data_IF_599817567456
#
_entry.id   IF_599817567456
#
_cell.length_a   1.000
_cell.length_b   1.000
_cell.length_c   1.000
_cell.angle_alpha   90.00
_cell.angle_beta   90.00
_cell.angle_gamma   90.00
#
_symmetry.space_group_name_H-M   'P 1'
#
loop_
_entity.id
_entity.type
_entity.pdbx_description
1 polymer ?
#
# COMPACT_ATOMS: atom_id res chain seq x y z
N UNK A 1 7.96 2.13 21.10
CA UNK A 1 8.40 3.22 20.97
C UNK A 1 8.46 4.28 19.90
N UNK A 2 9.42 3.68 18.72
CA UNK A 2 9.55 4.26 17.28
C UNK A 2 8.25 4.83 16.78
N UNK A 3 7.87 3.61 16.26
CA UNK A 3 6.58 4.08 15.82
C UNK A 3 5.39 5.41 16.41
N UNK A 4 5.42 4.75 17.73
CA UNK A 4 4.46 6.22 18.24
C UNK A 4 4.91 7.30 17.80
N UNK A 5 6.32 7.58 17.63
CA UNK A 5 7.44 9.13 17.42
C UNK A 5 6.77 9.11 16.35
N UNK A 6 7.20 8.33 15.34
CA UNK A 6 6.89 8.44 14.04
C UNK A 6 5.49 9.18 13.50
N UNK A 7 4.16 8.22 13.84
CA UNK A 7 2.58 8.50 14.08
C UNK A 7 2.80 10.25 14.26
N UNK A 8 3.01 10.44 15.57
CA UNK A 8 2.96 11.57 16.20
C UNK A 8 3.73 12.62 14.97
N UNK A 9 4.98 12.52 14.64
CA UNK A 9 5.82 13.02 13.93
C UNK A 9 4.79 13.44 12.63
N UNK A 10 4.49 12.62 11.94
CA UNK A 10 3.54 12.34 11.06
C UNK A 10 1.71 12.81 10.95
N UNK A 11 1.36 13.13 12.15
CA UNK A 11 0.15 14.07 12.76
C UNK A 11 0.66 15.49 12.74
N UNK A 12 1.71 15.82 13.43
CA UNK A 12 2.32 17.17 13.66
C UNK A 12 2.37 17.71 12.28
N UNK A 13 3.31 16.86 11.11
CA UNK A 13 3.25 17.44 9.71
C UNK A 13 2.06 17.69 9.11
N UNK A 14 1.04 16.64 9.47
CA UNK A 14 0.01 17.11 8.61
C UNK A 14 -0.73 18.17 9.20
N UNK A 15 -0.72 18.49 10.55
CA UNK A 15 -1.14 19.84 10.74
C UNK A 15 -0.26 21.51 10.43
N UNK A 16 1.04 21.04 10.93
CA UNK A 16 1.93 22.49 10.43
C UNK A 16 2.10 22.68 8.71
N UNK A 17 1.69 21.47 8.27
CA UNK A 17 2.53 21.46 6.50
C UNK A 17 0.76 22.23 5.87
N UNK A 18 -0.29 22.34 6.82
CA UNK A 18 -1.21 23.63 6.20
C UNK A 18 -1.79 24.68 7.26
N UNK A 19 -0.75 24.63 8.26
CA UNK A 19 -1.06 26.22 8.53
C UNK A 19 0.55 27.50 8.67
N UNK A 20 1.29 26.55 8.44
CA UNK A 20 2.91 27.25 8.74
C UNK A 20 3.78 26.91 7.67
N UNK A 21 4.99 27.55 7.37
CA UNK A 21 5.46 27.64 6.42
C UNK A 21 6.26 26.22 5.99
N UNK A 22 6.63 25.82 4.87
CA UNK A 22 6.65 24.41 4.18
C UNK A 22 7.92 23.86 4.93
N UNK A 23 7.93 22.90 6.07
CA UNK A 23 9.07 22.07 6.75
C UNK A 23 9.58 21.31 5.31
N UNK A 24 11.27 21.71 5.66
CA UNK A 24 12.09 21.35 4.27
C UNK A 24 11.64 20.05 3.98
N UNK A 25 11.23 20.06 3.02
CA UNK A 25 11.13 18.47 1.58
C UNK A 25 12.24 17.69 2.19
N UNK A 26 13.31 17.73 2.23
CA UNK A 26 14.51 16.74 2.70
C UNK A 26 14.06 15.50 4.15
N UNK A 27 13.45 16.74 5.03
CA UNK A 27 12.88 15.74 6.22
C UNK A 27 11.94 15.38 5.73
N UNK A 28 11.01 15.74 5.08
CA UNK A 28 9.59 14.67 4.91
C UNK A 28 9.83 13.70 4.23
N UNK A 29 10.90 13.86 2.94
CA UNK A 29 11.12 12.94 1.94
C UNK A 29 11.80 12.15 2.97
N UNK A 30 12.99 12.31 3.91
CA UNK A 30 13.71 11.08 4.34
C UNK A 30 12.75 10.11 5.06
N UNK A 31 12.03 10.83 5.91
CA UNK A 31 11.30 10.13 6.83
C UNK A 31 9.79 9.84 6.49
N UNK A 32 9.79 10.03 5.04
CA UNK A 32 8.06 9.85 4.62
C UNK A 32 7.23 10.21 5.41
N UNK A 33 7.36 11.88 6.00
CA UNK A 33 5.96 11.81 6.71
C UNK A 33 4.78 11.94 5.74
N UNK A 34 4.91 12.03 4.57
CA UNK A 34 3.58 12.43 3.89
C UNK A 34 2.88 11.16 3.90
N UNK A 35 3.16 9.72 3.78
CA UNK A 35 2.44 8.63 3.34
C UNK A 35 3.13 7.70 4.88
N UNK A 36 3.67 8.32 5.92
CA UNK A 36 3.88 7.02 7.02
C UNK A 36 2.44 6.71 7.67
N UNK A 37 1.11 7.19 7.48
CA UNK A 37 0.13 6.78 8.33
C UNK A 37 0.04 4.99 7.90
N UNK A 38 0.34 4.90 6.47
CA UNK A 38 0.16 4.03 5.29
C UNK A 38 1.53 3.19 5.79
N UNK A 39 2.40 3.06 6.12
CA UNK A 39 3.54 2.39 6.65
C UNK A 39 3.28 2.01 7.98
N UNK A 40 2.89 2.71 8.88
CA UNK A 40 2.85 2.12 10.16
C UNK A 40 1.60 1.47 10.48
N UNK A 41 0.75 2.12 9.49
CA UNK A 41 -0.50 1.00 9.62
C UNK A 41 -0.47 -1.21 9.04
N UNK A 42 0.49 -0.73 8.21
CA UNK A 42 0.86 -1.81 7.64
C UNK A 42 2.03 -2.69 8.58
N UNK A 43 2.83 -1.65 8.87
CA UNK A 43 3.67 -2.63 10.21
C UNK A 43 2.26 -2.57 11.71
N UNK A 44 1.36 -2.63 11.75
CA UNK A 44 0.53 -2.92 12.70
C UNK A 44 -0.08 -4.15 12.62
N UNK A 45 -1.04 -4.19 11.12
CA UNK A 45 -1.85 -5.35 10.32
C UNK A 45 -0.86 -6.55 10.82
N UNK A 46 0.64 -6.19 10.14
CA UNK A 46 1.50 -7.30 9.80
C UNK A 46 1.70 -7.67 11.05
N UNK A 47 1.89 -6.99 12.43
CA UNK A 47 2.27 -7.40 14.12
C UNK A 47 1.02 -8.45 14.78
N UNK A 48 -0.59 -7.67 13.64
CA UNK A 48 -1.75 -8.22 14.34
C UNK A 48 -1.66 -9.71 13.66
N UNK A 49 -1.54 -9.95 12.56
CA UNK A 49 -1.83 -10.89 11.79
C UNK A 49 -0.63 -12.31 12.35
N UNK A 50 0.56 -11.84 12.87
CA UNK A 50 1.68 -12.34 13.38
C UNK A 50 1.38 -12.81 14.64
N UNK A 51 0.38 -12.11 15.81
CA UNK A 51 0.36 -12.65 17.15
C UNK A 51 -1.11 -13.47 17.34
N UNK A 52 -2.17 -12.89 15.82
CA UNK A 52 -3.47 -13.09 16.36
C UNK A 52 -4.68 -12.39 16.96
N UNK A 53 -4.36 -11.57 17.67
CA UNK A 53 -5.02 -10.55 17.24
C UNK A 53 -4.34 -8.96 17.79
N UNK A 54 -5.52 -7.82 17.97
CA UNK A 54 -5.22 -6.50 18.19
C UNK A 54 -4.39 -6.20 19.61
N UNK A 55 -3.81 -5.73 19.90
CA UNK A 55 -3.30 -4.91 21.56
C UNK A 55 -3.88 -3.68 21.59
N UNK A 56 -3.89 -3.23 22.78
CA UNK A 56 -4.70 -1.72 23.16
C UNK A 56 -3.51 -0.38 22.55
N UNK A 57 -2.72 -0.76 21.97
CA UNK A 57 -1.70 0.29 21.13
C UNK A 57 -1.71 -0.27 19.86
N UNK A 58 -2.02 -1.05 19.37
CA UNK A 58 -2.34 -0.99 17.72
C UNK A 58 -3.39 -0.52 17.38
N UNK A 59 -4.66 -0.02 18.50
CA UNK A 59 -5.23 0.94 18.22
C UNK A 59 -5.43 2.20 18.22
N UNK A 60 -4.31 2.45 19.32
CA UNK A 60 -3.79 3.96 19.28
C UNK A 60 -3.21 4.22 18.47
N UNK A 61 -2.54 3.78 17.33
CA UNK A 61 -1.40 3.65 16.26
C UNK A 61 -2.24 3.83 14.92
N UNK A 62 -3.68 3.17 15.11
CA UNK A 62 -4.08 3.13 13.53
C UNK A 62 -5.06 4.44 14.05
N UNK A 63 -5.39 4.99 14.88
CA UNK A 63 -6.25 6.18 15.27
C UNK A 63 -5.36 7.37 14.72
N UNK A 64 -3.93 7.27 15.21
CA UNK A 64 -3.10 8.29 14.91
C UNK A 64 -3.24 8.33 13.06
N UNK A 65 -2.92 7.63 12.75
CA UNK A 65 -2.74 7.24 11.56
C UNK A 65 -4.09 7.51 10.71
N UNK A 66 -5.31 7.27 11.11
CA UNK A 66 -6.73 8.02 10.30
C UNK A 66 -6.33 9.15 11.06
N UNK A 67 -5.90 9.99 11.96
CA UNK A 67 -6.00 11.30 12.40
C UNK A 67 -5.11 12.10 10.97
N UNK A 68 -3.66 11.59 10.99
CA UNK A 68 -2.99 12.14 9.88
C UNK A 68 -3.57 12.22 8.34
N UNK A 69 -4.18 11.30 8.20
CA UNK A 69 -5.05 10.84 6.99
C UNK A 69 -5.94 11.94 6.44
N UNK A 70 -6.72 12.03 7.93
CA UNK A 70 -7.69 13.25 7.83
C UNK A 70 -7.50 14.26 7.72
N UNK A 71 -6.19 14.63 8.18
CA UNK A 71 -5.18 16.42 8.67
C UNK A 71 -5.17 16.35 6.73
N UNK A 72 -4.28 14.94 6.08
CA UNK A 72 -3.76 15.61 4.87
C UNK A 72 -4.89 15.57 3.61
N UNK A 73 -5.57 14.64 3.76
CA UNK A 73 -6.66 14.50 2.32
C UNK A 73 -8.18 15.05 2.85
N UNK A 74 -8.39 15.26 1.44
CA UNK A 74 -10.25 15.86 1.40
C UNK A 74 -10.72 14.31 2.29
N UNK A 75 -11.93 14.58 2.56
CA UNK A 75 -13.04 14.01 3.20
C UNK A 75 -13.10 12.81 2.58
N UNK A 76 -13.13 12.55 1.63
CA UNK A 76 -13.65 11.35 0.58
C UNK A 76 -12.28 10.52 0.10
N UNK A 77 -10.95 11.04 0.04
CA UNK A 77 -9.66 10.24 0.21
C UNK A 77 -9.49 9.37 1.46
N UNK A 78 -10.23 9.73 2.78
CA UNK A 78 -9.66 10.20 3.75
C UNK A 78 -10.41 9.02 4.26
N UNK A 79 -12.13 8.98 4.65
CA UNK A 79 -13.01 8.03 4.31
C UNK A 79 -12.23 6.33 3.37
N UNK A 80 -12.08 6.90 2.35
CA UNK A 80 -11.33 5.76 1.53
C UNK A 80 -9.94 4.97 2.33
N UNK A 81 -9.43 5.49 2.53
CA UNK A 81 -8.28 5.19 3.84
C UNK A 81 -8.44 3.95 4.89
N UNK A 82 -9.38 4.55 5.39
CA UNK A 82 -10.29 4.31 7.10
C UNK A 82 -10.76 3.17 5.91
N UNK A 83 -11.45 2.86 5.20
CA UNK A 83 -12.14 1.58 4.69
C UNK A 83 -11.13 0.91 4.50
N UNK A 84 -10.25 1.04 3.42
CA UNK A 84 -9.15 0.30 3.74
C UNK A 84 -8.65 -0.29 4.86
N UNK A 85 -8.72 0.53 6.11
CA UNK A 85 -7.84 0.13 6.98
C UNK A 85 -9.12 -0.88 8.38
N UNK A 86 -10.17 -0.90 7.69
CA UNK A 86 -11.09 -2.07 8.57
C UNK A 86 -11.07 -3.27 7.38
N UNK A 87 -11.15 -3.06 6.16
CA UNK A 87 -10.63 -4.37 5.06
C UNK A 87 -9.72 -4.80 5.80
N UNK A 88 -8.41 -4.02 5.77
CA UNK A 88 -7.19 -4.88 6.02
C UNK A 88 -7.03 -5.81 7.74
N UNK A 89 -7.81 -4.85 8.71
CA UNK A 89 -8.16 -5.39 9.67
C UNK A 89 -8.92 -6.67 10.11
N UNK A 90 -10.47 -6.84 9.34
CA UNK A 90 -10.74 -7.91 8.70
C UNK A 90 -10.35 -8.87 8.17
N UNK A 91 -9.30 -8.80 7.27
CA UNK A 91 -8.22 -9.76 6.71
C UNK A 91 -7.17 -10.57 7.74
N UNK A 92 -6.66 -9.44 8.44
CA UNK A 92 -5.67 -10.23 9.26
C UNK A 92 -6.49 -11.25 10.28
N UNK A 93 -7.47 -10.15 10.73
CA UNK A 93 -8.04 -11.27 11.50
C UNK A 93 -9.00 -12.33 11.22
N UNK A 94 -8.61 -12.66 9.85
CA UNK A 94 -9.41 -14.33 9.46
C UNK A 94 -10.95 -13.54 9.08
N UNK A 95 -11.61 -12.82 9.58
CA UNK A 95 -12.79 -12.61 9.41
C UNK A 95 -13.51 -12.00 8.07
N UNK A 96 -12.14 -11.66 7.06
CA UNK A 96 -12.76 -11.75 5.51
C UNK A 96 -12.15 -12.63 4.81
N UNK A 97 -12.70 -14.05 5.18
CA UNK A 97 -12.02 -15.49 4.28
C UNK A 97 -12.90 -15.44 2.93
N UNK A 98 -14.01 -14.75 2.63
CA UNK A 98 -14.73 -14.01 1.46
C UNK A 98 -13.80 -13.69 0.15
N UNK A 99 -12.87 -12.83 0.68
CA UNK A 99 -12.03 -12.12 -0.02
C UNK A 99 -10.71 -13.42 -1.01
N UNK A 100 -10.56 -14.48 -0.12
CA UNK A 100 -9.69 -15.53 -0.18
C UNK A 100 -10.11 -16.04 -1.44
N UNK A 101 -10.69 -16.01 -2.22
CA UNK A 101 -11.22 -16.37 -3.93
C UNK A 101 -9.82 -16.15 -4.44
N UNK A 102 -9.73 -17.60 -5.63
CA UNK A 102 -8.32 -17.94 -6.20
C UNK A 102 -8.18 -16.52 -7.05
N UNK A 103 -9.50 -15.74 -7.77
CA UNK A 103 -8.81 -14.60 -8.59
C UNK A 103 -8.26 -12.65 -7.84
N UNK A 104 -8.45 -13.41 -6.50
CA UNK A 104 -7.87 -12.12 -5.34
C UNK A 104 -6.57 -12.89 -4.93
N UNK A 105 -6.12 -13.72 -4.56
CA UNK A 105 -5.17 -13.96 -4.51
C UNK A 105 -3.89 -14.56 -5.86
N UNK A 106 -4.55 -14.86 -6.83
CA UNK A 106 -3.43 -14.36 -8.10
C UNK A 106 -3.16 -12.83 -7.75
N UNK A 107 -4.02 -12.05 -7.95
CA UNK A 107 -3.67 -10.58 -7.93
C UNK A 107 -3.12 -10.45 -7.20
N UNK A 108 -3.15 -10.54 -5.93
CA UNK A 108 -2.29 -10.89 -4.49
C UNK A 108 -0.53 -10.99 -5.17
N UNK A 109 -1.02 -11.90 -5.71
CA UNK A 109 0.52 -12.68 -6.05
C UNK A 109 1.21 -11.87 -7.22
N UNK A 110 0.86 -11.29 -7.93
CA UNK A 110 1.44 -10.30 -9.40
C UNK A 110 1.20 -8.68 -8.55
N UNK A 111 0.94 -8.32 -7.72
CA UNK A 111 0.25 -6.88 -6.82
C UNK A 111 1.60 -6.25 -7.45
N UNK A 112 2.82 -6.62 -7.14
CA UNK A 112 4.44 -5.89 -6.90
C UNK A 112 4.36 -5.75 -7.96
N UNK A 113 4.63 -6.64 -8.97
CA UNK A 113 4.79 -6.40 -10.53
C UNK A 113 3.69 -5.01 -11.58
N UNK A 114 2.29 -5.72 -10.65
CA UNK A 114 1.56 -4.89 -11.12
C UNK A 114 1.43 -3.48 -11.13
N UNK A 115 2.00 -3.13 -9.57
CA UNK A 115 2.25 -1.52 -9.12
C UNK A 115 3.24 -0.87 -9.89
N UNK A 116 4.26 -1.71 -9.96
CA UNK A 116 5.69 -0.75 -10.91
C UNK A 116 5.38 -0.79 -12.24
N UNK A 117 4.31 -1.66 -13.11
CA UNK A 117 4.48 -1.05 -14.20
C UNK A 117 3.00 -0.49 -15.01
N UNK A 118 1.36 -0.17 -13.87
CA UNK A 118 0.63 -0.20 -14.52
C UNK A 118 0.59 1.61 -14.43
N UNK A 119 0.86 2.79 -14.20
CA UNK A 119 1.12 3.46 -14.50
C UNK A 119 1.72 3.73 -16.24
N UNK A 120 3.05 3.41 -16.10
CA UNK A 120 3.86 3.62 -17.26
C UNK A 120 2.40 3.06 -18.33
N UNK A 121 2.38 2.11 -18.30
CA UNK A 121 1.40 0.97 -19.32
C UNK A 121 0.22 1.89 -19.67
N UNK A 122 -0.88 2.24 -18.50
CA UNK A 122 -1.48 2.96 -18.13
C UNK A 122 -1.62 4.29 -19.71
N UNK A 123 -0.77 5.16 -19.10
CA UNK A 123 -0.15 6.51 -19.94
C UNK A 123 -0.15 6.29 -20.95
N UNK A 124 0.75 5.09 -21.27
CA UNK A 124 1.27 4.64 -22.94
C UNK A 124 0.05 4.31 -23.87
N UNK A 125 -0.95 3.30 -22.81
CA UNK A 125 -1.90 3.34 -23.89
C UNK A 125 -2.76 4.39 -24.16
N UNK A 126 -3.90 5.01 -22.82
CA UNK A 126 -4.68 5.73 -23.10
C UNK A 126 -4.06 7.06 -23.65
N UNK A 127 -3.03 7.00 -23.99
CA UNK A 127 -2.34 8.39 -25.09
C UNK A 127 -2.11 8.42 -26.57
N UNK A 128 -2.04 6.86 -26.77
CA UNK A 128 -1.88 6.06 -27.95
C UNK A 128 -3.02 5.55 -28.42
N UNK A 129 -4.18 5.02 -28.13
CA UNK A 129 -5.16 4.71 -28.66
C UNK A 129 -6.21 5.84 -28.63
N UNK A 130 -6.92 6.07 -29.93
CA UNK A 130 -8.03 7.13 -30.14
C UNK A 130 -9.39 6.50 -29.96
N UNK A 131 -9.66 5.92 -28.51
CA UNK A 131 -10.52 5.24 -28.39
C UNK A 131 -11.60 5.77 -27.34
N UNK A 132 -12.68 5.22 -26.95
CA UNK A 132 -13.58 5.93 -25.51
C UNK A 132 -12.54 5.19 -24.40
N UNK A 133 -12.76 6.42 -23.19
CA UNK A 133 -12.06 6.00 -21.91
C UNK A 133 -11.96 4.98 -21.38
N UNK A 134 -13.08 4.42 -21.68
CA UNK A 134 -13.59 3.03 -20.71
C UNK A 134 -12.73 1.76 -21.49
N UNK A 135 -12.94 2.22 -23.05
CA UNK A 135 -12.46 1.00 -23.28
C UNK A 135 -10.69 0.97 -23.77
N UNK A 136 -10.09 2.11 -23.61
CA UNK A 136 -8.78 2.24 -22.82
C UNK A 136 -8.60 1.59 -21.40
N UNK A 137 -9.01 2.08 -20.73
CA UNK A 137 -8.93 1.72 -19.36
C UNK A 137 -8.90 -0.13 -18.99
N UNK A 138 -10.28 -0.19 -19.75
CA UNK A 138 -10.34 -2.25 -20.20
C UNK A 138 -9.08 -2.58 -20.78
N UNK A 139 -8.81 -2.22 -21.79
CA UNK A 139 -7.14 -2.70 -22.40
C UNK A 139 -6.03 -1.81 -21.64
N UNK A 140 -5.88 -1.24 -21.42
CA UNK A 140 -4.69 -1.04 -20.16
C UNK A 140 -4.72 -1.76 -18.95
N UNK A 141 -6.21 -1.97 -18.67
CA UNK A 141 -6.01 -3.26 -17.43
C UNK A 141 -5.47 -4.28 -17.63
N UNK A 142 -5.99 -5.01 -18.89
CA UNK A 142 -6.01 -6.53 -19.41
C UNK A 142 -4.50 -6.41 -19.57
N UNK A 143 -3.91 -5.25 -20.61
CA UNK A 143 -2.36 -5.39 -20.58
C UNK A 143 -1.20 -5.61 -19.30
N UNK A 144 -1.35 -4.65 -18.45
CA UNK A 144 -1.02 -4.62 -17.22
C UNK A 144 -0.96 -5.52 -16.51
N UNK A 145 -2.40 -6.70 -16.30
CA UNK A 145 -2.18 -7.66 -15.96
C UNK A 145 -1.24 -8.86 -16.35
N UNK A 146 -1.22 -8.92 -17.45
CA UNK A 146 -0.85 -10.15 -18.51
C UNK A 146 0.98 -9.48 -18.51
N UNK A 147 1.43 -8.63 -18.46
CA UNK A 147 2.32 -8.03 -18.74
C UNK A 147 3.46 -8.31 -17.00
N UNK A 148 2.81 -8.18 -16.29
CA UNK A 148 2.43 -8.46 -14.43
C UNK A 148 2.80 -9.85 -14.52
N UNK A 149 2.02 -10.70 -14.52
CA UNK A 149 2.36 -12.11 -14.78
C UNK A 149 3.54 -12.62 -15.28
N UNK A 150 3.39 -12.31 -16.65
CA UNK A 150 5.28 -12.70 -17.35
C UNK A 150 6.16 -11.68 -16.63
N UNK A 151 5.89 -11.03 -16.11
CA UNK A 151 6.99 -10.37 -15.13
C UNK A 151 7.43 -11.41 -13.85
N UNK A 152 6.32 -11.71 -12.80
CA UNK A 152 6.44 -12.18 -11.71
C UNK A 152 6.57 -13.35 -12.30
N UNK A 153 6.37 -13.93 -13.08
CA UNK A 153 6.55 -15.39 -13.24
C UNK A 153 7.75 -16.06 -14.16
N UNK A 154 8.38 -15.28 -14.68
CA UNK A 154 9.51 -15.41 -15.85
C UNK A 154 10.82 -14.63 -14.96
N UNK A 155 10.45 -13.73 -14.10
CA UNK A 155 11.69 -12.74 -13.84
C UNK A 155 11.34 -12.80 -11.99
N UNK A 156 10.46 -12.35 -11.55
CA UNK A 156 10.46 -12.01 -10.20
C UNK A 156 10.49 -13.31 -9.07
N UNK A 157 10.03 -14.54 -9.54
CA UNK A 157 9.75 -16.17 -8.81
C UNK A 157 11.15 -16.65 -9.19
N UNK A 158 11.97 -17.10 -10.37
CA UNK A 158 12.98 -17.31 -10.21
C UNK A 158 14.34 -16.61 -9.80
N UNK A 159 14.31 -15.31 -10.33
CA UNK A 159 15.00 -14.42 -8.98
C UNK A 159 15.44 -14.77 -7.53
N UNK A 160 13.97 -14.48 -7.05
CA UNK A 160 14.12 -15.17 -5.85
C UNK A 160 14.23 -16.55 -5.27
N UNK A 161 14.46 -17.82 -5.90
CA UNK A 161 15.05 -18.64 -5.81
C UNK A 161 16.29 -19.12 -5.74
N UNK A 162 16.84 -18.30 -6.82
CA UNK A 162 18.23 -17.96 -7.57
C UNK A 162 18.94 -17.52 -5.99
N UNK A 163 18.71 -15.90 -5.60
CA UNK A 163 18.99 -15.49 -4.10
C UNK A 163 19.00 -16.13 -3.15
N UNK A 164 17.63 -16.98 -2.68
CA UNK A 164 17.59 -17.56 -1.59
C UNK A 164 18.41 -18.82 -1.29
N UNK A 165 19.01 -19.18 -2.91
CA UNK A 165 20.46 -20.32 -2.46
C UNK A 165 21.59 -19.86 -2.74
N UNK A 166 21.77 -18.40 -3.36
CA UNK A 166 23.29 -17.90 -2.83
C UNK A 166 23.35 -17.62 -1.44
N UNK A 167 21.94 -16.64 -0.96
CA UNK A 167 22.46 -16.46 0.45
C UNK A 167 21.76 -17.32 1.66
N UNK A 168 21.93 -18.69 1.43
CA UNK A 168 21.47 -20.01 2.30
C UNK A 168 20.71 -19.70 3.38
N UNK A 169 19.82 -19.05 3.04
CA UNK A 169 18.41 -18.53 3.76
C UNK A 169 17.35 -19.94 3.76
N UNK A 170 18.03 -20.59 4.56
CA UNK A 170 16.66 -21.73 5.35
C UNK A 170 15.67 -20.93 6.31
N UNK A 171 14.36 -21.17 6.04
CA UNK A 171 13.28 -21.18 6.79
C UNK A 171 13.60 -22.45 7.37
#
# INVERSE_FOLDING_TARGET
>A
RILIVWAITAVGYGFFDQKLNPVPTVIVDIFVLAYAHFFIAGMVFYRVGKQGGFHPLDWVLLALCTVSAMLRYPMEISLSIVGAFVVFGLVVTGHARILATQPLLYLGSISYSLYLIHQNIGYAIINHLDQPFWIETVIATVVAIVLSSGITYLIERPGQRVLRRIWGYRR
#
